data_IF_828730086902
#
_entry.id   IF_828730086902
#
_cell.length_a   1.000
_cell.length_b   1.000
_cell.length_c   1.000
_cell.angle_alpha   90.00
_cell.angle_beta   90.00
_cell.angle_gamma   90.00
#
_symmetry.space_group_name_H-M   'P 1'
#
loop_
_entity.id
_entity.type
_entity.pdbx_description
1 polymer ?
#
# COMPACT_ATOMS: atom_id res chain seq x y z
N UNK A 1 2.76 -14.92 19.84
CA UNK A 1 1.99 -14.30 18.99
C UNK A 1 3.00 -13.48 18.38
N UNK A 2 3.70 -13.44 16.85
CA UNK A 2 4.38 -12.72 16.16
C UNK A 2 3.12 -11.71 16.06
N UNK A 3 3.78 -10.54 16.53
CA UNK A 3 2.95 -9.40 15.90
C UNK A 3 3.48 -8.62 14.95
N UNK A 4 2.15 -7.73 13.98
CA UNK A 4 2.80 -7.04 12.77
C UNK A 4 3.91 -6.13 12.91
N UNK A 5 4.78 -6.24 11.84
CA UNK A 5 6.22 -5.82 11.83
C UNK A 5 6.32 -5.10 10.93
N UNK A 6 5.62 -5.11 9.84
CA UNK A 6 5.60 -4.42 8.73
C UNK A 6 4.20 -4.31 7.78
N UNK A 7 4.15 -3.14 7.64
CA UNK A 7 2.62 -2.80 6.40
C UNK A 7 3.46 -2.40 5.37
N UNK A 8 2.68 -2.60 4.09
CA UNK A 8 3.24 -2.72 2.61
C UNK A 8 1.82 -1.96 2.29
N UNK A 9 1.95 -1.12 1.50
CA UNK A 9 1.21 -0.35 0.83
C UNK A 9 0.86 -0.44 -0.68
N UNK A 10 -0.32 -0.67 -1.31
CA UNK A 10 0.01 -0.14 -2.70
C UNK A 10 -0.22 1.44 -2.72
N UNK A 11 0.62 2.08 -3.64
CA UNK A 11 0.22 3.71 -4.39
C UNK A 11 -0.87 4.44 -3.92
N UNK A 12 -1.50 3.76 -5.65
CA UNK A 12 -2.55 4.57 -6.58
C UNK A 12 -3.74 4.16 -5.66
N UNK A 13 -5.08 4.55 -5.07
CA UNK A 13 -6.14 3.87 -5.17
C UNK A 13 -5.72 3.64 -3.60
N UNK A 14 -4.79 3.68 -3.07
CA UNK A 14 -4.52 3.28 -1.44
C UNK A 14 -4.28 4.26 -0.71
N UNK A 15 -3.00 4.99 -1.13
CA UNK A 15 -2.40 5.97 -0.18
C UNK A 15 -2.91 7.10 -0.90
N UNK A 16 -2.96 7.00 -2.33
CA UNK A 16 -3.02 8.52 -3.03
C UNK A 16 -3.82 8.25 -4.16
N UNK A 17 -5.45 9.33 -4.49
CA UNK A 17 -5.80 9.11 -5.97
C UNK A 17 -5.40 8.24 -6.60
N UNK A 18 -5.80 7.29 -7.30
CA UNK A 18 -5.32 6.52 -8.71
C UNK A 18 -5.49 7.97 -9.91
N UNK A 19 -4.67 8.53 -10.16
CA UNK A 19 -4.55 9.18 -11.66
C UNK A 19 -3.67 8.21 -12.83
N UNK A 20 -4.79 7.81 -13.61
CA UNK A 20 -3.32 7.28 -14.75
C UNK A 20 -2.70 7.63 -15.25
N UNK A 21 -1.65 6.97 -15.25
CA UNK A 21 -0.19 7.64 -15.35
C UNK A 21 0.42 8.67 -15.36
N UNK A 22 0.55 8.72 -13.77
CA UNK A 22 0.40 10.10 -13.21
C UNK A 22 2.16 9.99 -12.97
N UNK A 23 2.35 11.26 -13.92
CA UNK A 23 3.64 12.41 -14.22
C UNK A 23 4.16 13.21 -13.38
N UNK A 24 3.12 13.94 -12.96
CA UNK A 24 3.24 15.10 -12.47
C UNK A 24 2.78 14.75 -11.05
N UNK A 25 4.18 15.27 -10.28
CA UNK A 25 3.98 15.78 -8.27
C UNK A 25 2.79 16.66 -8.13
N UNK A 26 2.25 17.52 -8.62
CA UNK A 26 1.12 18.26 -8.59
C UNK A 26 -0.15 17.80 -8.24
N UNK A 27 -0.26 16.35 -8.98
CA UNK A 27 -1.38 15.60 -8.95
C UNK A 27 -1.06 14.53 -7.94
N UNK A 28 -0.67 14.25 -6.90
CA UNK A 28 -0.54 13.50 -5.90
C UNK A 28 -1.53 14.11 -4.46
N UNK A 29 -2.49 13.57 -4.76
CA UNK A 29 -3.62 13.95 -3.34
C UNK A 29 -3.49 12.62 -2.49
N UNK A 30 -3.43 12.40 -1.62
CA UNK A 30 -3.29 11.81 -0.94
C UNK A 30 -4.89 11.58 -0.09
N UNK A 31 -4.82 10.02 -0.13
CA UNK A 31 -6.39 9.59 0.54
C UNK A 31 -6.68 10.27 1.77
N UNK A 32 -7.86 10.34 2.33
CA UNK A 32 -8.35 10.66 3.77
C UNK A 32 -7.80 10.03 4.58
N UNK A 33 -7.33 10.36 5.83
CA UNK A 33 -7.10 9.30 7.39
C UNK A 33 -5.11 9.01 6.79
N UNK A 34 -5.01 9.17 5.37
CA UNK A 34 -3.24 8.11 4.69
C UNK A 34 -2.18 8.57 6.15
N UNK A 35 -2.05 10.02 6.49
CA UNK A 35 -1.13 10.68 7.32
C UNK A 35 -1.67 10.59 8.45
N UNK A 36 -2.70 10.42 8.95
CA UNK A 36 -2.64 9.69 10.44
C UNK A 36 -2.81 8.04 10.47
N UNK A 37 -2.95 7.05 9.41
CA UNK A 37 -2.74 6.04 9.70
C UNK A 37 -0.96 5.39 9.50
N UNK A 38 -0.86 6.57 9.00
CA UNK A 38 1.20 6.19 8.58
C UNK A 38 2.00 6.32 10.09
N UNK A 39 1.19 7.91 10.89
CA UNK A 39 1.51 8.10 12.05
C UNK A 39 1.29 7.53 13.06
N UNK A 40 0.16 6.43 12.98
CA UNK A 40 -0.16 5.61 14.11
C UNK A 40 0.86 4.15 13.48
N UNK A 41 1.25 4.27 13.02
CA UNK A 41 2.16 2.58 12.44
C UNK A 41 3.72 3.24 13.09
N UNK A 42 4.46 4.41 12.86
CA UNK A 42 5.29 5.19 13.46
C UNK A 42 5.41 4.74 14.61
N UNK A 43 4.34 5.48 15.24
CA UNK A 43 3.95 5.58 16.62
C UNK A 43 4.58 3.95 17.39
N UNK A 44 4.17 3.16 17.27
CA UNK A 44 4.07 2.10 17.77
C UNK A 44 5.71 1.35 16.42
N UNK A 45 5.93 1.40 16.13
CA UNK A 45 7.42 1.09 15.37
C UNK A 45 7.56 0.32 14.31
N UNK A 46 6.08 0.00 13.83
CA UNK A 46 5.88 -0.48 12.92
C UNK A 46 6.22 -0.35 11.42
N UNK A 47 7.25 -0.89 10.91
CA UNK A 47 7.91 -0.60 9.65
C UNK A 47 6.48 -0.94 8.34
N UNK A 48 7.23 0.80 7.70
CA UNK A 48 5.93 0.87 6.65
C UNK A 48 7.08 0.57 5.11
N UNK A 49 6.36 0.32 4.39
CA UNK A 49 7.20 0.17 2.66
C UNK A 49 5.58 0.42 1.54
N UNK A 50 6.64 0.59 0.90
CA UNK A 50 5.16 0.66 -0.48
C UNK A 50 5.46 -0.30 -1.75
N UNK A 51 4.26 -0.73 -2.11
CA UNK A 51 4.87 -2.16 -3.15
C UNK A 51 3.59 -1.75 -4.15
N UNK A 52 4.33 -1.06 -5.87
CA UNK A 52 3.61 -0.37 -6.33
C UNK A 52 3.65 -0.88 -8.14
N UNK A 53 2.61 -1.14 -8.72
CA UNK A 53 2.64 -1.50 -10.00
C UNK A 53 3.09 -0.04 -10.76
N UNK A 54 4.01 0.39 -11.66
CA UNK A 54 4.05 1.20 -12.20
C UNK A 54 4.39 1.04 -14.12
N UNK A 55 3.29 0.37 -14.71
CA UNK A 55 3.46 -0.31 -15.91
C UNK A 55 3.37 0.69 -16.90
N UNK A 56 3.25 1.75 -16.61
CA UNK A 56 3.84 3.34 -17.79
C UNK A 56 4.85 3.16 -18.43
N UNK A 57 6.08 2.81 -17.12
CA UNK A 57 7.19 2.85 -17.59
C UNK A 57 7.88 1.74 -18.56
N UNK A 58 6.79 0.02 -18.66
CA UNK A 58 7.61 -0.83 -19.46
C UNK A 58 6.74 -0.75 -20.73
N UNK A 59 5.34 0.22 -20.71
CA UNK A 59 4.76 0.99 -21.85
C UNK A 59 5.23 1.86 -22.41
N UNK A 60 6.55 2.12 -22.01
CA UNK A 60 6.98 3.91 -22.50
C UNK A 60 6.26 5.35 -22.72
N UNK A 61 5.00 5.57 -21.55
CA UNK A 61 4.33 6.43 -21.12
C UNK A 61 5.09 7.19 -20.01
N UNK A 62 6.06 6.34 -19.28
CA UNK A 62 6.58 7.25 -18.07
C UNK A 62 7.99 6.91 -18.43
N UNK A 63 8.46 7.76 -17.12
CA UNK A 63 10.18 7.37 -17.36
C UNK A 63 9.91 7.31 -15.61
N UNK A 64 11.29 6.36 -15.78
CA UNK A 64 12.09 6.18 -14.15
C UNK A 64 11.73 7.43 -13.03
N UNK A 65 12.66 8.42 -13.69
CA UNK A 65 12.59 9.66 -13.12
C UNK A 65 11.48 10.47 -13.14
N UNK A 66 10.43 10.68 -13.85
CA UNK A 66 8.97 11.08 -13.57
C UNK A 66 8.27 10.24 -12.33
N UNK A 67 8.12 8.82 -12.35
CA UNK A 67 7.98 8.09 -11.15
C UNK A 67 8.33 8.09 -9.97
N UNK A 68 9.68 8.10 -10.32
CA UNK A 68 10.71 8.95 -8.98
C UNK A 68 10.17 10.03 -7.85
N UNK A 69 9.65 10.88 -8.94
CA UNK A 69 8.87 12.57 -8.30
C UNK A 69 7.84 12.43 -7.77
N UNK A 70 7.37 11.81 -8.58
CA UNK A 70 5.80 11.73 -7.85
C UNK A 70 5.77 10.58 -6.76
N UNK A 71 6.67 9.34 -6.31
CA UNK A 71 6.87 8.75 -4.90
C UNK A 71 7.14 10.17 -4.09
N UNK A 72 8.73 10.56 -4.64
CA UNK A 72 9.58 11.88 -3.62
C UNK A 72 7.93 12.78 -3.36
N UNK A 73 7.10 13.38 -3.91
CA UNK A 73 5.98 13.96 -3.17
C UNK A 73 4.71 13.23 -2.41
N UNK A 74 4.99 12.23 -2.63
CA UNK A 74 3.85 11.33 -1.47
C UNK A 74 5.01 11.42 -0.23
N UNK A 75 6.07 10.45 -0.42
CA UNK A 75 6.66 10.76 0.91
C UNK A 75 6.76 12.55 1.84
N UNK A 76 7.25 13.56 0.77
CA UNK A 76 6.82 14.77 1.40
C UNK A 76 5.27 15.43 2.32
N UNK A 77 4.02 14.41 1.68
CA UNK A 77 2.85 14.79 1.68
C UNK A 77 2.49 13.45 3.01
N UNK A 78 3.26 11.97 3.35
CA UNK A 78 3.09 11.40 4.11
C UNK A 78 3.82 10.82 5.12
N UNK A 79 5.36 11.66 4.97
CA UNK A 79 6.25 11.05 5.86
C UNK A 79 7.06 10.24 4.58
N UNK A 80 7.89 9.84 5.43
CA UNK A 80 9.24 8.98 4.80
C UNK A 80 9.08 7.36 4.77
N UNK A 81 9.35 6.66 4.17
CA UNK A 81 8.84 5.03 4.10
C UNK A 81 10.11 4.58 4.24
N UNK A 82 10.04 3.26 4.66
CA UNK A 82 11.46 2.39 5.05
C UNK A 82 11.86 1.75 3.69
N UNK A 83 10.83 1.79 2.60
CA UNK A 83 11.30 0.52 1.61
C UNK A 83 9.75 1.20 0.76
N UNK A 84 10.68 1.62 -0.37
CA UNK A 84 9.84 1.32 -2.05
C UNK A 84 10.30 0.08 -2.38
N UNK A 85 9.43 -0.32 -3.19
CA UNK A 85 9.18 -1.50 -4.25
C UNK A 85 8.47 -1.32 -5.38
N UNK A 86 9.40 -1.15 -6.81
CA UNK A 86 8.38 -0.68 -7.95
C UNK A 86 8.47 -1.55 -8.98
N UNK A 87 7.84 -1.73 -9.41
CA UNK A 87 7.49 -2.72 -10.39
C UNK A 87 7.60 -2.13 -11.72
N UNK A 88 8.68 -1.83 -12.71
CA UNK A 88 8.25 -0.76 -14.00
C UNK A 88 7.77 -1.81 -15.05
N UNK A 89 7.30 -2.93 -15.22
CA UNK A 89 7.32 -3.78 -16.15
C UNK A 89 5.72 -3.96 -16.60
N UNK A 90 5.27 -3.74 -18.08
CA UNK A 90 4.53 -4.05 -18.65
C UNK A 90 3.98 -5.29 -18.46
N UNK A 91 2.65 -6.25 -18.39
CA UNK A 91 2.22 -7.19 -18.36
C UNK A 91 2.78 -8.17 -19.10
N UNK A 92 2.55 -7.79 -20.65
CA UNK A 92 3.40 -8.81 -21.65
C UNK A 92 5.03 -9.16 -21.37
N UNK A 93 5.45 -8.42 -20.44
CA UNK A 93 6.99 -8.74 -20.16
C UNK A 93 7.54 -9.82 -19.36
N UNK A 94 6.23 -10.67 -18.40
CA UNK A 94 6.23 -11.60 -17.63
C UNK A 94 7.24 -11.52 -16.75
N UNK A 95 7.31 -10.51 -16.37
CA UNK A 95 8.70 -10.72 -14.48
C UNK A 95 7.67 -11.61 -13.33
N UNK A 96 8.89 -11.52 -12.35
CA UNK A 96 8.72 -12.19 -11.63
C UNK A 96 7.87 -10.82 -10.27
N UNK A 97 8.08 -9.56 -10.61
CA UNK A 97 7.53 -8.55 -9.56
C UNK A 97 6.32 -8.08 -9.72
N UNK A 98 5.67 -8.53 -10.76
CA UNK A 98 4.32 -7.27 -11.15
C UNK A 98 3.48 -8.37 -10.06
N UNK A 99 2.85 -7.62 -9.34
CA UNK A 99 1.16 -8.30 -8.75
C UNK A 99 0.38 -8.66 -9.89
N UNK A 100 -0.03 -9.68 -9.80
CA UNK A 100 -0.16 -10.63 -8.48
C UNK A 100 0.91 -11.36 -8.34
N UNK A 101 2.03 -11.59 -9.10
CA UNK A 101 3.48 -12.14 -8.02
C UNK A 101 3.90 -11.66 -7.29
N UNK A 102 4.46 -12.15 -6.12
CA UNK A 102 4.73 -12.09 -4.93
C UNK A 102 5.99 -11.43 -4.76
N UNK A 103 6.70 -11.23 -6.24
CA UNK A 103 8.20 -10.16 -6.28
C UNK A 103 8.58 -9.16 -5.38
N UNK A 104 7.31 -7.79 -5.70
CA UNK A 104 7.77 -7.12 -4.72
C UNK A 104 7.74 -6.75 -3.21
N UNK A 105 6.11 -7.79 -2.51
CA UNK A 105 6.36 -8.08 -0.85
C UNK A 105 7.40 -8.79 -1.01
N UNK A 106 7.96 -9.83 -1.57
CA UNK A 106 9.09 -10.41 -0.86
C UNK A 106 10.50 -9.56 -1.13
N UNK A 107 10.31 -8.70 -1.82
CA UNK A 107 11.18 -7.49 -1.95
C UNK A 107 11.56 -7.10 -0.62
N UNK A 108 10.69 -6.61 -0.68
CA UNK A 108 10.15 -4.73 0.90
C UNK A 108 10.59 -5.88 2.04
N UNK A 109 9.94 -6.96 2.24
CA UNK A 109 9.82 -7.92 3.79
C UNK A 109 11.33 -8.17 3.65
N UNK A 110 12.39 -8.61 2.12
CA UNK A 110 13.45 -8.60 2.78
C UNK A 110 14.64 -7.54 2.85
N UNK A 111 14.27 -6.24 2.40
CA UNK A 111 14.38 -4.66 2.75
C UNK A 111 14.72 -4.26 4.11
N UNK A 112 13.72 -4.87 4.40
CA UNK A 112 13.12 -4.45 6.09
C UNK A 112 13.83 -5.09 7.00
N UNK A 113 14.27 -6.49 6.14
CA UNK A 113 14.78 -7.23 7.49
C UNK A 113 13.54 -8.09 8.12
N UNK A 114 12.51 -7.94 7.73
CA UNK A 114 11.36 -8.99 8.28
C UNK A 114 10.47 -10.36 7.72
N UNK A 115 10.30 -11.08 7.73
CA UNK A 115 9.71 -12.10 7.50
C UNK A 115 8.08 -12.21 6.77
N UNK A 116 7.79 -12.19 5.82
CA UNK A 116 7.03 -12.31 5.01
C UNK A 116 5.77 -12.24 6.02
N UNK A 117 5.28 -13.46 6.38
CA UNK A 117 4.43 -13.89 7.54
C UNK A 117 3.87 -12.90 8.65
N UNK A 118 4.79 -12.01 9.05
CA UNK A 118 4.84 -10.83 9.79
C UNK A 118 4.35 -9.62 9.00
N UNK A 119 4.34 -9.53 7.89
CA UNK A 119 4.22 -8.31 6.86
C UNK A 119 2.53 -8.48 6.79
N UNK A 120 1.75 -7.33 6.63
CA UNK A 120 0.27 -6.32 6.07
C UNK A 120 0.98 -6.05 5.04
N UNK A 121 0.18 -6.63 3.76
CA UNK A 121 -0.36 -5.58 2.91
C UNK A 121 -1.49 -4.99 2.34
N UNK A 122 -1.66 -3.91 2.38
CA UNK A 122 -2.66 -2.82 1.95
C UNK A 122 -3.34 -2.51 0.95
N UNK A 123 -4.21 -3.01 -0.13
CA UNK A 123 -4.19 -2.19 -1.21
C UNK A 123 -5.66 -2.57 -1.69
N UNK A 124 -6.08 -2.02 -2.82
CA UNK A 124 -7.58 -1.72 -3.40
C UNK A 124 -8.17 -2.96 -4.27
N UNK A 125 -6.94 -3.56 -5.04
CA UNK A 125 -7.63 -4.61 -5.36
C UNK A 125 -7.21 -5.85 -5.58
N UNK A 126 -7.96 -7.00 -6.20
CA UNK A 126 -7.75 -8.55 -5.57
C UNK A 126 -6.11 -8.85 -6.33
N UNK A 127 -5.24 -7.54 -6.62
CA UNK A 127 -3.99 -8.30 -7.35
C UNK A 127 -3.55 -8.08 -6.14
N UNK A 128 -3.51 -7.27 -5.17
CA UNK A 128 -2.80 -7.09 -3.91
C UNK A 128 -2.81 -7.89 -2.77
N UNK A 129 -4.07 -8.54 -2.65
CA UNK A 129 -4.18 -10.01 -2.32
C UNK A 129 -3.72 -11.02 -2.24
N UNK A 130 -3.71 -11.22 -3.96
CA UNK A 130 -2.99 -12.29 -4.43
C UNK A 130 -1.55 -12.13 -4.00
N UNK A 131 -1.05 -10.76 -4.52
CA UNK A 131 0.56 -10.69 -3.92
C UNK A 131 1.02 -11.04 -2.88
N UNK A 132 0.03 -10.49 -1.84
CA UNK A 132 0.33 -11.16 -0.23
C UNK A 132 0.19 -12.20 0.34
N UNK A 133 -0.73 -12.85 -0.53
CA UNK A 133 -1.21 -14.71 -0.38
C UNK A 133 -0.05 -15.08 -0.76
N UNK A 134 0.74 -14.80 -1.70
CA UNK A 134 1.48 -15.49 -2.27
C UNK A 134 3.18 -15.91 -1.84
N UNK A 135 3.12 -14.59 -1.21
CA UNK A 135 4.18 -13.92 -0.52
C UNK A 135 4.27 -14.66 0.75
N UNK A 136 3.20 -15.17 1.62
CA UNK A 136 3.03 -15.54 2.54
C UNK A 136 2.54 -14.84 3.54
N UNK A 137 2.05 -13.57 2.93
CA UNK A 137 1.71 -12.15 4.07
C UNK A 137 0.53 -12.28 4.02
N UNK A 138 -0.13 -11.50 4.92
CA UNK A 138 -1.51 -11.34 5.28
C UNK A 138 -2.03 -9.74 4.31
N UNK A 139 -3.20 -9.81 3.62
CA UNK A 139 -3.68 -9.17 2.98
C UNK A 139 -5.18 -7.94 3.55
N UNK A 140 -4.88 -6.99 3.76
CA UNK A 140 -6.28 -6.42 3.51
C UNK A 140 -6.63 -5.71 2.36
N UNK A 141 -8.18 -5.72 2.43
CA UNK A 141 -8.82 -4.92 1.04
C UNK A 141 -9.56 -3.79 1.21
N UNK A 142 -8.70 -2.57 0.76
CA UNK A 142 -9.42 -1.11 1.37
C UNK A 142 -10.76 -0.95 -0.51
N UNK A 143 -11.86 -1.03 -0.24
CA UNK A 143 -12.69 -0.73 -1.57
C UNK A 143 -12.55 0.29 -2.34
N UNK A 144 -12.31 0.43 -3.20
CA UNK A 144 -12.61 1.96 -4.46
C UNK A 144 -13.36 1.30 -4.74
N UNK A 145 -13.97 2.82 -5.81
CA UNK A 145 -14.94 2.68 -6.94
C UNK A 145 -14.48 1.43 -8.13
N UNK A 146 -12.88 1.17 -7.74
CA UNK A 146 -12.72 0.40 -9.20
C UNK A 146 -12.65 -1.02 -8.91
N UNK A 147 -12.97 -1.09 -7.51
CA UNK A 147 -12.78 -2.63 -6.87
C UNK A 147 -14.21 -3.51 -6.94
N UNK A 148 -13.71 -4.33 -7.70
CA UNK A 148 -14.39 -5.62 -7.77
C UNK A 148 -15.84 -6.19 -7.36
N UNK A 149 -16.70 -5.84 -7.01
CA UNK A 149 -17.81 -6.78 -6.23
C UNK A 149 -16.90 -8.45 -5.49
N UNK A 150 -16.52 -9.25 -6.45
CA UNK A 150 -16.13 -10.14 -6.17
C UNK A 150 -14.74 -10.28 -5.71
N UNK A 151 -14.01 -9.37 -5.41
CA UNK A 151 -12.93 -9.00 -4.72
C UNK A 151 -13.36 -8.76 -3.52
N UNK A 152 -13.73 -8.04 -3.09
CA UNK A 152 -14.42 -7.58 -1.59
C UNK A 152 -15.34 -9.09 -1.35
N UNK A 153 -15.97 -9.49 -2.05
CA UNK A 153 -16.75 -11.16 -1.47
C UNK A 153 -15.34 -12.18 -1.02
N UNK A 154 -14.58 -12.45 -1.84
CA UNK A 154 -13.34 -13.48 -1.63
C UNK A 154 -12.02 -12.82 -0.76
N UNK A 155 -12.20 -11.16 -0.55
CA UNK A 155 -10.89 -11.02 0.43
C UNK A 155 -11.26 -11.94 1.70
N UNK A 156 -10.05 -12.19 2.34
CA UNK A 156 -9.84 -12.59 3.85
C UNK A 156 -10.27 -11.53 4.80
N UNK A 157 -10.04 -10.03 4.20
CA UNK A 157 -10.27 -9.29 5.20
C UNK A 157 -10.37 -8.08 4.46
N UNK A 158 -11.96 -7.02 4.16
CA UNK A 158 -12.19 -5.99 3.91
C UNK A 158 -11.94 -4.85 5.31
N UNK A 159 -11.56 -3.73 4.73
CA UNK A 159 -11.99 -2.42 5.87
C UNK A 159 -12.67 -1.07 4.68
N UNK A 160 -13.18 -0.06 5.42
CA UNK A 160 -14.15 0.55 4.53
C UNK A 160 -13.13 1.48 4.28
N UNK A 161 -11.78 1.80 4.92
CA UNK A 161 -11.00 2.38 5.07
C UNK A 161 -9.61 2.58 5.25
N UNK A 162 -8.81 3.31 4.60
CA UNK A 162 -7.09 3.01 4.99
C UNK A 162 -6.96 3.34 6.53
N UNK A 163 -7.63 4.48 6.92
CA UNK A 163 -7.43 4.34 8.86
C UNK A 163 -7.89 3.09 9.39
N UNK A 164 -9.32 2.40 9.05
CA UNK A 164 -9.51 1.60 9.65
C UNK A 164 -8.80 0.38 9.67
N UNK A 165 -8.02 0.17 8.09
CA UNK A 165 -7.37 -1.18 7.96
C UNK A 165 -5.91 -0.84 8.69
N UNK A 166 -5.36 0.36 8.43
CA UNK A 166 -4.25 0.25 10.08
C UNK A 166 -4.67 -0.03 11.65
N UNK A 167 -5.68 1.11 11.94
CA UNK A 167 -5.96 1.12 13.24
C UNK A 167 -6.66 -0.13 13.89
N UNK A 168 -6.90 -1.32 12.67
CA UNK A 168 -7.30 -2.85 13.30
C UNK A 168 -5.79 -3.63 13.65
N UNK A 169 -4.64 -2.86 13.09
CA UNK A 169 -2.97 -3.70 13.03
C UNK A 169 -2.64 -3.57 14.59
N UNK A 170 -3.20 -2.68 14.91
CA UNK A 170 -2.03 -1.82 16.17
C UNK A 170 -3.02 -2.14 17.37
N UNK A 171 -2.46 -2.84 18.34
CA UNK A 171 -3.22 -2.65 19.85
C UNK A 171 -3.86 -1.80 20.91
N UNK A 172 -4.69 -1.36 21.04
CA UNK A 172 -5.23 -0.40 22.00
C UNK A 172 -5.53 1.12 21.37
N UNK A 173 -5.45 1.13 20.21
CA UNK A 173 -6.63 2.24 19.61
C UNK A 173 -7.93 2.50 19.98
N UNK A 174 -8.43 2.46 20.87
CA UNK A 174 -10.10 3.34 21.00
C UNK A 174 -9.72 4.24 20.28
N UNK A 175 -11.24 5.00 19.95
CA UNK A 175 -11.06 6.25 19.21
C UNK A 175 -11.38 6.88 20.18
N UNK A 176 -10.85 8.07 20.15
CA UNK A 176 -11.05 9.39 21.26
C UNK A 176 -12.58 9.69 20.85
N UNK A 177 -13.52 8.80 21.97
CA UNK A 177 -15.06 9.24 21.86
C UNK A 177 -15.05 10.79 21.67
N UNK A 178 -15.32 11.65 20.88
CA UNK A 178 -15.81 13.20 20.42
C UNK A 178 -16.49 13.75 21.68
N UNK A 179 -15.61 14.35 22.55
CA UNK A 179 -15.93 15.23 23.15
C UNK A 179 -17.32 16.21 22.95
N UNK A 180 -18.73 16.26 23.40
CA UNK A 180 -19.12 16.76 23.28
C UNK A 180 -19.00 18.04 23.63
N UNK A 181 -19.20 19.24 22.82
CA UNK A 181 -18.73 20.63 22.72
C UNK A 181 -20.01 21.25 23.74
N UNK A 182 -20.24 21.91 24.63
CA UNK A 182 -21.40 22.46 25.27
C UNK A 182 -22.24 23.43 24.62
#
# INVERSE_FOLDING_TARGET
MTGVQAVLFDRDGTLVEDVPYNRDPALVTPVPGAREALGLLRTHGIRTGVVTNQSGIGRGLLTHAQVRRVNERVEELLGPFDVWAVCPHAPAEGCACRKPAPGLVLSAARKLGVPAADCVVVGDIGSDLTAARRAGARGILVPTPVTLREETETAEWVAPDLWEAVRSLVPGHRPAVGGSIP
#
